data_IF_107453073931
#
_entry.id   IF_107453073931
#
_cell.length_a   1.000
_cell.length_b   1.000
_cell.length_c   1.000
_cell.angle_alpha   90.00
_cell.angle_beta   90.00
_cell.angle_gamma   90.00
#
_symmetry.space_group_name_H-M   'P 1'
#
loop_
_entity.id
_entity.type
_entity.pdbx_description
1 polymer ?
#
# COMPACT_ATOMS: atom_id res chain seq x y z
N UNK A 1 -6.45 -39.90 8.49
CA UNK A 1 -6.15 -39.32 7.15
C UNK A 1 -7.76 -38.08 7.07
N UNK A 2 -7.19 -37.10 7.31
CA UNK A 2 -8.21 -36.29 6.45
C UNK A 2 -7.41 -34.82 5.53
N UNK A 3 -7.67 -35.02 4.34
CA UNK A 3 -7.53 -33.81 3.42
C UNK A 3 -8.42 -32.77 3.87
N UNK A 4 -7.48 -31.75 4.05
CA UNK A 4 -7.62 -30.16 4.61
C UNK A 4 -8.45 -29.54 3.32
N UNK A 5 -9.65 -29.22 3.36
CA UNK A 5 -10.24 -28.17 3.27
C UNK A 5 -9.53 -27.33 2.15
N UNK A 6 -8.62 -27.22 1.82
CA UNK A 6 -7.69 -25.85 1.14
C UNK A 6 -8.31 -25.49 0.03
N UNK A 7 -9.43 -25.60 -0.28
CA UNK A 7 -9.83 -25.20 -1.56
C UNK A 7 -10.33 -23.58 -1.25
N UNK A 8 -9.44 -22.90 -2.29
CA UNK A 8 -9.00 -21.19 -2.10
C UNK A 8 -10.63 -20.67 -2.42
N UNK A 9 -10.87 -20.04 -1.18
CA UNK A 9 -11.75 -18.42 -1.23
C UNK A 9 -11.28 -17.99 -1.85
N UNK A 10 -11.19 -17.85 -3.43
CA UNK A 10 -11.61 -16.52 -4.19
C UNK A 10 -12.65 -16.06 -3.43
N UNK A 11 -12.37 -15.21 -2.93
CA UNK A 11 -13.42 -14.54 -1.99
C UNK A 11 -13.95 -13.87 -3.56
N UNK A 12 -15.38 -13.89 -3.63
CA UNK A 12 -16.28 -12.94 -4.67
C UNK A 12 -16.42 -11.35 -3.97
N UNK A 13 -15.54 -10.46 -4.68
CA UNK A 13 -15.36 -9.64 -4.17
C UNK A 13 -16.83 -8.51 -3.99
N UNK A 14 -17.16 -8.54 -2.48
CA UNK A 14 -18.81 -8.06 -2.35
C UNK A 14 -19.45 -6.93 -3.34
N UNK A 15 -20.57 -6.83 -3.89
CA UNK A 15 -20.92 -6.29 -4.70
C UNK A 15 -21.30 -4.74 -3.84
N UNK A 16 -20.68 -4.79 -2.96
CA UNK A 16 -20.69 -3.26 -2.04
C UNK A 16 -19.75 -2.52 -1.93
N UNK A 17 -18.59 -3.01 -2.53
CA UNK A 17 -17.29 -2.45 -2.37
C UNK A 17 -16.90 -1.17 -3.12
N UNK A 18 -16.24 -0.57 -3.39
CA UNK A 18 -15.79 0.50 -4.05
C UNK A 18 -14.62 0.60 -4.45
N UNK A 19 -14.28 1.28 -5.41
CA UNK A 19 -12.66 1.22 -6.03
C UNK A 19 -12.12 1.06 -5.41
N UNK A 20 -11.93 2.25 -4.17
CA UNK A 20 -10.80 2.13 -3.78
C UNK A 20 -10.44 1.13 -2.62
N UNK A 21 -11.67 0.58 -2.35
CA UNK A 21 -11.28 -0.90 -1.21
C UNK A 21 -11.06 -1.97 -1.59
N UNK A 22 -11.55 -2.32 -3.59
CA UNK A 22 -10.44 -3.50 -4.32
C UNK A 22 -9.18 -3.26 -4.49
N UNK A 23 -8.42 -1.69 -4.48
CA UNK A 23 -7.29 -1.15 -5.03
C UNK A 23 -6.59 -1.26 -3.23
N UNK A 24 -7.32 -1.32 -2.68
CA UNK A 24 -6.08 -1.38 -0.95
C UNK A 24 -6.08 -2.69 -0.44
N UNK A 25 -7.23 -3.59 -1.47
CA UNK A 25 -7.45 -5.10 -1.02
C UNK A 25 -5.90 -5.56 -2.18
N UNK A 26 -6.16 -5.56 -2.98
CA UNK A 26 -4.99 -5.89 -3.77
C UNK A 26 -3.62 -4.74 -3.95
N UNK A 27 -3.52 -3.66 -2.89
CA UNK A 27 -2.69 -3.66 -2.22
C UNK A 27 -1.79 -4.30 -1.19
N UNK A 28 -2.74 -4.81 -0.04
CA UNK A 28 -2.01 -5.16 0.96
C UNK A 28 -1.90 -7.02 0.35
N UNK A 29 -2.85 -7.59 -0.35
CA UNK A 29 -2.43 -8.93 -0.56
C UNK A 29 -1.27 -9.15 -1.31
N UNK A 30 -0.62 -8.33 -1.75
CA UNK A 30 0.46 -8.14 -2.76
C UNK A 30 2.07 -7.92 -1.86
N UNK A 31 1.71 -6.71 -0.92
CA UNK A 31 2.26 -5.75 -0.04
C UNK A 31 3.02 -6.87 1.39
N UNK A 32 2.26 -8.20 1.67
CA UNK A 32 2.40 -9.19 2.62
C UNK A 32 3.37 -10.38 1.90
N UNK A 33 3.73 -10.12 0.61
CA UNK A 33 4.30 -11.62 0.09
C UNK A 33 6.08 -10.54 0.04
N UNK A 34 5.97 -9.61 0.05
CA UNK A 34 6.84 -8.86 -0.51
C UNK A 34 8.00 -8.02 0.02
N UNK A 35 9.27 -8.05 0.04
CA UNK A 35 10.42 -7.48 0.84
C UNK A 35 9.76 -5.89 0.75
N UNK A 36 10.18 -5.22 2.32
CA UNK A 36 9.62 -3.82 2.21
C UNK A 36 9.76 -2.98 1.56
N UNK A 37 11.14 -2.95 0.97
CA UNK A 37 11.85 -2.22 0.16
C UNK A 37 10.78 -1.95 -1.10
N UNK A 38 10.17 -2.87 -1.71
CA UNK A 38 9.68 -3.00 -2.90
C UNK A 38 7.97 -2.63 -2.93
N UNK A 39 8.12 -2.11 -1.62
CA UNK A 39 6.62 -1.96 -1.11
C UNK A 39 5.83 -0.04 -1.58
N UNK A 40 6.99 0.46 -1.45
CA UNK A 40 6.97 1.99 -1.96
C UNK A 40 6.73 1.67 -3.16
N UNK A 41 7.76 1.17 -4.01
CA UNK A 41 7.07 1.40 -5.46
C UNK A 41 6.29 1.14 -5.81
N UNK A 42 5.45 -0.12 -5.50
CA UNK A 42 4.59 -1.00 -5.83
C UNK A 42 3.22 0.18 -5.73
N UNK A 43 3.21 0.89 -4.63
CA UNK A 43 2.29 1.86 -4.43
C UNK A 43 2.39 2.91 -5.02
N UNK A 44 3.79 3.17 -5.18
CA UNK A 44 3.81 4.55 -6.85
C UNK A 44 2.97 3.86 -8.02
N UNK A 45 3.31 2.35 -8.24
CA UNK A 45 2.83 2.04 -9.42
C UNK A 45 1.30 1.93 -9.44
N UNK A 46 0.76 1.28 -8.76
CA UNK A 46 -0.79 1.10 -8.43
C UNK A 46 -1.29 2.45 -8.79
N UNK A 47 -0.97 4.16 -8.13
CA UNK A 47 -1.15 5.07 -7.70
C UNK A 47 -1.13 5.77 -9.17
N UNK A 48 0.21 5.32 -10.15
CA UNK A 48 -0.14 6.11 -11.07
C UNK A 48 -0.64 4.88 -12.45
N UNK A 49 -0.99 3.98 -12.33
CA UNK A 49 -2.11 3.34 -13.16
C UNK A 49 -3.54 3.96 -12.94
N UNK A 50 -3.71 4.87 -11.95
CA UNK A 50 -5.19 5.29 -11.55
C UNK A 50 -5.28 6.67 -11.94
N UNK A 51 -3.76 7.09 -12.71
CA UNK A 51 -3.59 8.41 -12.63
C UNK A 51 -3.24 9.74 -11.93
N UNK A 52 -2.49 8.61 -11.21
CA UNK A 52 -2.12 9.74 -9.84
C UNK A 52 -0.42 10.15 -10.28
N UNK A 53 -0.29 11.35 -9.72
CA UNK A 53 0.91 11.78 -10.16
C UNK A 53 1.66 12.81 -9.06
N UNK A 54 3.27 12.86 -9.04
CA UNK A 54 3.99 13.84 -8.13
C UNK A 54 3.82 12.51 -6.74
N UNK A 55 3.71 11.11 -6.73
CA UNK A 55 3.59 10.47 -5.58
C UNK A 55 4.34 10.55 -4.59
N UNK A 56 4.38 10.96 -3.35
CA UNK A 56 5.13 11.23 -1.88
C UNK A 56 4.37 9.87 -1.16
N UNK A 57 5.79 9.46 0.03
CA UNK A 57 5.05 8.13 0.63
C UNK A 57 5.98 8.89 2.01
N UNK A 58 4.61 8.81 3.10
CA UNK A 58 5.97 9.58 4.12
C UNK A 58 5.58 8.12 5.09
N UNK A 59 6.53 8.01 6.04
CA UNK A 59 6.35 6.82 6.88
C UNK A 59 6.56 7.86 8.43
N UNK A 60 5.43 7.61 9.24
CA UNK A 60 5.75 7.90 10.54
C UNK A 60 6.87 7.66 11.41
N UNK A 61 7.61 8.33 12.16
CA UNK A 61 8.71 8.04 12.74
C UNK A 61 8.19 7.38 14.27
N UNK A 62 9.37 6.77 15.24
CA UNK A 62 8.67 6.03 16.41
C UNK A 62 8.30 6.93 17.64
N UNK A 63 8.39 8.05 17.44
CA UNK A 63 8.08 8.90 18.14
C UNK A 63 6.33 9.35 18.01
N UNK A 64 6.09 8.96 16.87
CA UNK A 64 4.61 9.98 16.50
C UNK A 64 4.50 10.85 15.93
N UNK A 65 6.07 11.90 16.37
CA UNK A 65 5.72 13.45 15.97
C UNK A 65 5.91 13.76 14.79
N UNK A 66 6.67 13.03 13.76
CA UNK A 66 7.24 13.19 12.36
C UNK A 66 6.73 12.03 11.15
N UNK A 67 6.31 13.13 10.08
CA UNK A 67 6.77 12.17 8.84
C UNK A 67 7.67 12.11 7.83
N UNK A 68 8.51 11.22 7.86
CA UNK A 68 9.55 11.28 6.99
C UNK A 68 9.14 11.12 5.49
N UNK A 69 10.04 11.34 5.02
CA UNK A 69 9.62 11.12 3.35
C UNK A 69 10.37 9.76 3.02
N UNK A 70 9.46 8.64 2.38
CA UNK A 70 10.64 7.72 1.79
C UNK A 70 11.25 7.70 0.53
N UNK A 71 12.67 7.57 0.47
CA UNK A 71 13.10 7.66 -0.62
C UNK A 71 12.97 6.39 -1.79
N UNK A 72 12.39 6.78 -3.06
CA UNK A 72 11.77 5.03 -3.83
C UNK A 72 11.74 5.71 -5.31
N UNK A 73 11.90 4.72 -5.90
CA UNK A 73 12.30 4.81 -7.63
C UNK A 73 10.08 5.40 -7.63
N UNK A 74 10.12 6.64 -8.78
CA UNK A 74 8.82 6.88 -9.01
C UNK A 74 8.13 7.69 -7.50
N UNK A 75 9.27 8.01 -6.54
CA UNK A 75 8.37 9.04 -5.65
C UNK A 75 9.04 10.03 -5.72
N UNK A 76 8.80 11.15 -4.96
CA UNK A 76 8.68 12.65 -5.11
C UNK A 76 9.15 13.15 -3.75
N UNK A 77 10.55 12.75 -3.39
CA UNK A 77 10.95 13.35 -2.01
C UNK A 77 11.23 14.76 -1.37
N UNK A 78 10.58 15.10 -0.61
CA UNK A 78 10.64 16.30 0.10
C UNK A 78 11.26 16.42 1.49
N UNK A 79 10.90 17.33 2.48
CA UNK A 79 11.66 17.28 3.86
C UNK A 79 10.46 16.82 4.46
N UNK A 80 10.58 15.77 5.79
CA UNK A 80 9.92 15.89 6.86
C UNK A 80 8.75 16.92 7.12
N UNK A 81 8.03 16.36 7.59
CA UNK A 81 6.57 16.94 8.01
C UNK A 81 6.13 16.27 9.38
N UNK A 82 5.73 17.42 10.18
CA UNK A 82 4.84 17.26 11.73
C UNK A 82 3.52 16.92 11.49
N UNK A 83 3.27 15.65 12.22
CA UNK A 83 2.14 15.28 12.49
C UNK A 83 1.20 16.21 12.91
N UNK A 84 0.02 16.48 12.50
CA UNK A 84 -0.96 17.51 13.18
C UNK A 84 -2.06 16.55 13.73
N UNK A 85 -1.93 17.50 15.18
CA UNK A 85 -3.31 16.96 15.90
C UNK A 85 -4.48 17.54 15.51
#
# INVERSE_FOLDING_TARGET
MAEGDRQSRRSMPDRSEGFGERLLGLLLDRAHEMPPQLIAPLVAEEVARIGGREVSILLQDYGQELLAPLPGRGLMVGGPLLVME
#
